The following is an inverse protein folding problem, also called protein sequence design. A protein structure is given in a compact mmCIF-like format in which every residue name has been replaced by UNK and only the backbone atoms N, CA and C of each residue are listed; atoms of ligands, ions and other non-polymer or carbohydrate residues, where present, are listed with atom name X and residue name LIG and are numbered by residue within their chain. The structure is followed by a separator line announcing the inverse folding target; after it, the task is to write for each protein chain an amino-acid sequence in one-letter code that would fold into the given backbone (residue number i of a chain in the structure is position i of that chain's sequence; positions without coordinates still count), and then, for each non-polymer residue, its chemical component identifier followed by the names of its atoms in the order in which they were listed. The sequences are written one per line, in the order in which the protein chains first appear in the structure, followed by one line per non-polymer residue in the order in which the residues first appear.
data_IF_249439603045
#
_entry.id   IF_249439603045
#
_cell.length_a   1.000
_cell.length_b   1.000
_cell.length_c   1.000
_cell.angle_alpha   90.00
_cell.angle_beta   90.00
_cell.angle_gamma   90.00
#
_symmetry.space_group_name_H-M   'P 1'
#
loop_
_entity.id
_entity.type
_entity.pdbx_description
1 polymer ?
#
# COMPACT_ATOMS: atom_id res chain seq x y z
N UNK A 1 -1.70 43.94 9.17
CA UNK A 1 -1.91 42.90 8.80
C UNK A 1 -1.02 41.95 9.07
N UNK A 2 -1.29 41.18 10.11
CA UNK A 2 -0.08 40.13 10.47
C UNK A 2 -0.37 38.84 9.58
N UNK A 3 0.15 38.93 8.47
CA UNK A 3 0.44 37.45 8.25
C UNK A 3 1.14 36.09 9.00
N UNK A 4 -0.10 35.68 9.61
CA UNK A 4 0.42 34.17 10.65
C UNK A 4 0.71 33.39 9.17
N UNK A 5 2.20 33.07 9.71
CA UNK A 5 3.31 32.29 9.03
C UNK A 5 2.45 30.82 9.22
N UNK A 6 1.64 30.26 7.99
CA UNK A 6 1.45 28.82 8.24
C UNK A 6 2.69 28.55 8.11
N UNK A 7 2.80 27.92 9.49
CA UNK A 7 3.37 26.64 10.03
C UNK A 7 3.17 25.63 8.78
N UNK A 8 4.48 25.16 7.97
CA UNK A 8 4.02 23.82 7.36
C UNK A 8 4.45 22.81 7.81
N UNK A 9 2.62 22.03 7.83
CA UNK A 9 2.30 21.27 8.54
C UNK A 9 3.25 20.26 8.33
N UNK A 10 4.08 20.06 9.63
CA UNK A 10 4.92 18.34 9.64
C UNK A 10 4.44 17.18 8.77
N UNK A 11 4.84 16.95 7.55
CA UNK A 11 5.02 15.61 6.96
C UNK A 11 4.52 14.53 7.87
N UNK A 12 3.25 13.98 8.51
CA UNK A 12 3.09 12.96 9.29
C UNK A 12 3.57 11.57 8.37
N UNK A 13 4.55 10.80 9.16
CA UNK A 13 4.76 10.10 8.36
C UNK A 13 3.52 9.05 7.41
N UNK A 14 3.49 8.90 6.44
CA UNK A 14 2.27 8.33 5.40
C UNK A 14 2.10 6.55 5.57
N UNK A 15 0.74 6.62 5.37
CA UNK A 15 0.83 4.94 5.80
C UNK A 15 1.00 3.95 4.32
N UNK A 16 2.41 3.15 3.58
CA UNK A 16 2.18 2.69 2.59
C UNK A 16 1.39 1.43 1.98
N UNK A 17 0.03 1.71 2.39
CA UNK A 17 -0.92 0.83 2.09
C UNK A 17 -1.14 0.47 0.42
N UNK A 18 -1.15 1.25 -0.07
CA UNK A 18 -0.96 0.97 -1.81
C UNK A 18 0.77 0.05 -2.31
N UNK A 19 1.66 0.66 -1.78
CA UNK A 19 2.71 -0.24 -2.36
C UNK A 19 2.47 -1.68 -1.55
N UNK A 20 2.31 -1.97 -0.10
CA UNK A 20 1.72 -3.32 0.37
C UNK A 20 0.71 -3.59 -0.73
N UNK A 21 -0.44 -3.33 -1.18
CA UNK A 21 -1.08 -4.12 -1.70
C UNK A 21 -0.54 -4.82 -3.31
N UNK A 22 -0.13 -3.80 -4.04
CA UNK A 22 0.86 -3.97 -4.98
C UNK A 22 2.05 -5.09 -5.08
N UNK A 23 2.45 -5.01 -3.93
CA UNK A 23 3.68 -5.75 -3.68
C UNK A 23 2.75 -7.31 -3.82
N UNK A 24 1.68 -7.22 -2.82
CA UNK A 24 1.07 -8.39 -2.79
C UNK A 24 0.35 -8.84 -3.78
N UNK A 25 -0.41 -7.97 -4.72
CA UNK A 25 -1.16 -8.23 -5.72
C UNK A 25 -0.10 -8.69 -7.13
N UNK A 26 0.93 -7.98 -7.01
CA UNK A 26 2.09 -8.99 -7.96
C UNK A 26 2.62 -10.24 -7.65
N UNK A 27 2.79 -10.02 -6.31
CA UNK A 27 3.23 -11.84 -5.33
C UNK A 27 2.37 -12.86 -6.41
N UNK A 28 1.12 -12.39 -6.15
CA UNK A 28 -0.19 -13.56 -6.21
C UNK A 28 -0.51 -13.83 -7.74
N UNK A 29 -0.09 -12.70 -8.18
CA UNK A 29 -0.34 -13.20 -10.10
C UNK A 29 1.01 -13.73 -9.91
N UNK A 30 2.42 -13.64 -9.86
CA UNK A 30 3.30 -14.69 -10.26
C UNK A 30 2.88 -16.41 -10.24
N UNK A 31 2.22 -16.84 -9.14
CA UNK A 31 1.82 -18.00 -9.02
C UNK A 31 1.16 -18.25 -9.85
N UNK A 32 0.03 -18.17 -10.77
CA UNK A 32 -0.98 -18.83 -11.46
C UNK A 32 0.05 -18.64 -12.55
N UNK A 33 0.81 -17.78 -13.05
CA UNK A 33 2.47 -18.28 -14.11
C UNK A 33 2.92 -18.91 -13.88
N UNK A 34 3.69 -19.19 -12.92
CA UNK A 34 4.41 -20.04 -12.68
C UNK A 34 3.36 -21.70 -12.65
N UNK A 35 2.65 -21.89 -12.14
CA UNK A 35 1.81 -22.80 -12.53
C UNK A 35 1.46 -23.62 -13.55
N UNK A 36 1.02 -22.25 -14.71
CA UNK A 36 0.72 -22.50 -16.21
C UNK A 36 2.10 -22.74 -16.66
N UNK A 37 3.38 -22.25 -16.47
CA UNK A 37 4.31 -22.55 -17.34
C UNK A 37 4.84 -23.86 -16.83
N UNK A 38 4.36 -25.31 -15.95
CA UNK A 38 5.02 -26.48 -15.60
C UNK A 38 5.89 -26.24 -14.12
N UNK A 39 6.09 -24.73 -13.56
CA UNK A 39 7.37 -24.47 -12.38
C UNK A 39 7.12 -25.26 -11.55
N UNK A 40 8.63 -25.90 -11.24
CA UNK A 40 8.71 -27.04 -9.99
C UNK A 40 8.44 -25.78 -8.86
N UNK A 41 8.32 -26.94 -7.88
CA UNK A 41 7.66 -26.29 -6.48
C UNK A 41 8.91 -25.14 -5.92
N UNK A 42 10.58 -25.38 -6.02
CA UNK A 42 11.33 -24.54 -6.30
C UNK A 42 10.84 -22.96 -6.49
N UNK A 43 11.00 -23.03 -8.04
CA UNK A 43 10.75 -21.38 -8.60
C UNK A 43 9.51 -20.79 -7.79
N UNK A 44 8.63 -21.90 -7.16
CA UNK A 44 7.53 -21.01 -6.47
C UNK A 44 7.91 -20.73 -5.00
N UNK A 45 8.87 -21.36 -4.23
CA UNK A 45 9.51 -20.71 -3.20
C UNK A 45 10.62 -19.96 -3.16
N UNK A 46 11.11 -19.73 -4.17
CA UNK A 46 12.10 -18.69 -4.65
C UNK A 46 11.12 -17.64 -4.91
N UNK A 47 10.39 -17.45 -5.23
CA UNK A 47 9.55 -16.07 -5.74
C UNK A 47 8.76 -15.98 -4.22
N UNK A 48 8.28 -16.71 -3.82
CA UNK A 48 8.04 -16.17 -1.66
C UNK A 48 8.88 -16.31 -1.33
N UNK A 49 10.07 -16.22 -1.01
CA UNK A 49 10.91 -15.63 -0.55
C UNK A 49 10.91 -14.36 -1.51
N UNK A 50 11.12 -13.79 -2.06
CA UNK A 50 11.02 -12.26 -2.63
C UNK A 50 9.69 -11.16 -2.13
N UNK A 51 8.82 -12.16 -2.14
CA UNK A 51 7.57 -11.35 -1.57
C UNK A 51 7.60 -11.18 -0.38
N UNK A 52 8.23 -11.81 0.38
CA UNK A 52 8.35 -11.94 1.47
C UNK A 52 9.73 -10.83 2.60
N UNK A 53 10.60 -11.00 1.78
CA UNK A 53 11.65 -10.07 1.67
C UNK A 53 11.22 -8.59 1.21
N UNK A 54 10.31 -8.32 0.06
CA UNK A 54 9.63 -7.10 0.07
C UNK A 54 8.13 -6.60 1.08
N UNK A 55 7.83 -7.52 1.60
CA UNK A 55 6.55 -7.31 2.60
C UNK A 55 6.90 -7.61 3.60
N UNK A 56 8.26 -8.24 3.94
CA UNK A 56 9.10 -8.39 5.51
C UNK A 56 10.12 -6.66 5.82
N UNK A 57 10.29 -5.94 4.40
CA UNK A 57 10.92 -4.74 4.28
C UNK A 57 10.21 -3.95 5.17
N UNK A 58 8.90 -3.90 4.21
CA UNK A 58 7.37 -2.76 4.26
C UNK A 58 6.80 -2.80 5.80
N UNK A 59 7.03 -3.78 6.50
CA UNK A 59 6.46 -4.41 7.61
C UNK A 59 7.44 -3.71 8.79
N UNK A 60 8.89 -4.44 9.01
CA UNK A 60 9.71 -3.91 9.15
C UNK A 60 9.67 -2.24 9.87
N UNK A 61 10.15 -2.05 8.67
CA UNK A 61 9.92 -0.22 8.59
C UNK A 61 8.90 0.70 9.64
N UNK A 62 8.07 -0.41 9.77
CA UNK A 62 6.53 -0.18 10.23
C UNK A 62 6.71 -0.32 12.07
N UNK A 63 7.22 -1.20 12.40
CA UNK A 63 7.16 -1.84 13.84
C UNK A 63 7.25 -0.38 15.12
N UNK A 64 7.42 1.02 14.76
CA UNK A 64 7.50 1.74 15.57
C UNK A 64 5.72 2.52 15.12
N UNK A 65 5.57 2.33 14.03
CA UNK A 65 3.72 3.12 13.54
C UNK A 65 2.92 1.42 13.82
N UNK A 66 3.17 0.61 14.12
CA UNK A 66 1.95 -0.74 14.28
C UNK A 66 1.77 -0.50 16.13
N UNK A 67 2.95 -0.31 16.90
CA UNK A 67 2.43 -0.12 18.31
C UNK A 67 1.50 1.10 18.47
N UNK A 68 1.82 2.10 17.90
CA UNK A 68 0.33 3.23 18.26
C UNK A 68 -0.74 2.69 17.45
N UNK A 69 -0.58 1.99 16.27
CA UNK A 69 -1.62 1.67 15.93
C UNK A 69 -2.66 0.61 16.47
N UNK A 70 -1.97 -0.40 17.22
CA UNK A 70 -2.97 -1.30 18.18
C UNK A 70 -3.35 -0.54 19.36
N UNK A 71 -2.39 0.75 19.65
CA UNK A 71 -3.08 1.33 21.16
C UNK A 71 -4.19 2.06 20.35
N UNK A 72 -4.11 2.89 19.41
CA UNK A 72 -5.46 3.85 18.77
C UNK A 72 -6.45 2.19 18.25
N UNK A 73 -5.97 1.41 17.93
CA UNK A 73 -7.18 0.01 17.44
C UNK A 73 -7.81 -0.31 19.07
N UNK A 74 -7.10 -0.24 20.24
CA UNK A 74 -7.88 -0.54 21.31
C UNK A 74 -8.42 0.51 22.07
N UNK A 75 -8.38 2.06 21.28
CA UNK A 75 -8.97 3.41 21.77
C UNK A 75 -10.82 2.91 20.85
N UNK A 76 -11.87 3.23 22.40
CA UNK A 76 -12.98 3.09 21.32
C UNK A 76 -13.58 3.86 20.72
N UNK A 77 -13.62 3.52 19.56
CA UNK A 77 -13.62 4.37 18.20
C UNK A 77 -15.49 4.59 18.13
N UNK A 78 -15.83 5.87 18.12
CA UNK A 78 -17.16 5.99 17.93
C UNK A 78 -17.63 6.34 16.14
N UNK A 79 -16.65 5.71 15.76
CA UNK A 79 -16.85 5.25 14.30
C UNK A 79 -18.04 4.35 13.75
N UNK A 80 -18.95 5.12 13.02
CA UNK A 80 -20.33 4.70 12.28
C UNK A 80 -19.96 3.29 11.98
N UNK A 81 -20.80 2.14 11.96
CA UNK A 81 -19.91 0.94 11.34
C UNK A 81 -20.45 0.64 9.84
N UNK A 82 -21.16 1.76 9.57
CA UNK A 82 -21.69 2.15 7.90
C UNK A 82 -20.60 3.12 7.84
N UNK A 83 -20.07 3.92 8.48
CA UNK A 83 -18.81 4.55 7.61
C UNK A 83 -17.56 3.45 7.10
N UNK A 84 -17.49 2.36 8.39
CA UNK A 84 -16.58 1.40 8.21
C UNK A 84 -16.90 0.37 7.21
N UNK A 85 -17.84 -0.06 6.56
CA UNK A 85 -18.80 -0.96 5.91
C UNK A 85 -18.58 -0.20 4.16
N UNK A 86 -18.84 1.40 4.16
CA UNK A 86 -18.75 2.23 3.25
C UNK A 86 -17.34 2.21 2.31
N UNK A 87 -16.23 2.51 3.78
CA UNK A 87 -14.64 2.26 3.01
C UNK A 87 -14.57 1.14 2.51
N UNK A 88 -14.85 -0.12 3.52
CA UNK A 88 -14.16 -1.59 2.87
C UNK A 88 -14.77 -2.15 1.66
N UNK A 89 -16.34 -1.12 1.35
CA UNK A 89 -17.06 -1.49 -0.21
C UNK A 89 -15.86 -0.49 -1.38
N UNK A 90 -15.93 0.38 -1.02
CA UNK A 90 -15.16 1.34 -1.56
C UNK A 90 -13.63 1.12 -2.53
N UNK A 91 -13.14 0.34 -1.18
CA UNK A 91 -11.60 -0.67 -1.53
C UNK A 91 -11.88 -1.76 -2.26
N UNK A 92 -12.89 -2.68 -1.62
CA UNK A 92 -13.76 -3.41 -2.67
C UNK A 92 -13.89 -3.48 -4.03
N UNK A 93 -14.07 -2.26 -4.54
CA UNK A 93 -14.51 -1.76 -5.50
C UNK A 93 -13.23 -1.64 -6.66
N UNK A 94 -12.44 -0.29 -5.47
CA UNK A 94 -10.96 -0.55 -6.21
C UNK A 94 -10.39 -1.62 -6.86
N UNK A 95 -10.25 -2.83 -6.21
CA UNK A 95 -9.73 -3.94 -5.90
C UNK A 95 -10.20 -4.45 -7.30
N UNK A 96 -11.54 -4.59 -7.18
CA UNK A 96 -11.80 -5.18 -8.54
C UNK A 96 -11.99 -4.38 -9.58
N UNK A 97 -12.03 -3.15 -10.15
CA UNK A 97 -11.24 -2.49 -10.68
C UNK A 97 -9.84 -2.59 -11.20
N UNK A 98 -9.02 -2.37 -10.59
CA UNK A 98 -7.41 -3.27 -10.82
C UNK A 98 -7.73 -4.77 -11.30
N UNK A 99 -8.44 -5.75 -10.56
CA UNK A 99 -8.57 -6.89 -11.04
C UNK A 99 -9.09 -7.09 -12.43
N UNK A 100 -10.01 -5.71 -12.94
CA UNK A 100 -10.68 -5.71 -13.86
C UNK A 100 -9.41 -5.38 -15.32
N UNK A 101 -8.75 -4.60 -15.16
CA UNK A 101 -7.43 -4.03 -15.70
C UNK A 101 -6.53 -5.22 -15.84
N UNK A 102 -6.15 -6.25 -14.57
CA UNK A 102 -5.48 -7.49 -15.33
C UNK A 102 -6.01 -8.21 -16.61
N UNK A 103 -7.73 -8.39 -15.79
CA UNK A 103 -8.73 -9.28 -16.88
C UNK A 103 -8.70 -8.76 -18.50
N UNK A 104 -8.87 -7.57 -18.70
CA UNK A 104 -8.94 -7.34 -19.94
C UNK A 104 -7.35 -7.08 -20.58
N UNK A 105 -6.12 -7.65 -19.58
CA UNK A 105 -4.85 -7.56 -20.74
C UNK A 105 -4.64 -5.51 -20.48
N UNK A 106 -4.85 -4.49 -20.05
CA UNK A 106 -4.19 -3.44 -20.46
C UNK A 106 -3.62 -2.82 -19.47
N UNK A 107 -2.04 -3.06 -19.84
CA UNK A 107 -0.74 -2.80 -19.09
C UNK A 107 -0.36 -1.58 -18.54
N UNK A 108 -0.99 -0.65 -19.53
CA UNK A 108 -1.05 0.82 -19.65
C UNK A 108 -1.79 1.17 -18.68
N UNK A 109 -3.51 0.89 -18.85
CA UNK A 109 -4.10 1.32 -17.80
C UNK A 109 -4.17 1.07 -16.54
N UNK A 110 -3.05 -0.39 -16.38
CA UNK A 110 -3.19 -0.80 -15.02
C UNK A 110 -1.80 -0.22 -14.20
N UNK A 111 -0.99 0.28 -15.22
CA UNK A 111 0.33 0.83 -14.66
C UNK A 111 0.03 2.23 -13.82
N UNK A 112 -0.84 3.03 -15.04
CA UNK A 112 -1.29 4.73 -14.95
C UNK A 112 -2.59 4.38 -13.77
N UNK A 113 -3.48 3.51 -13.76
CA UNK A 113 -4.18 3.11 -12.02
C UNK A 113 -3.31 2.87 -11.25
N UNK A 114 -2.25 2.31 -10.71
CA UNK A 114 -1.46 1.57 -9.42
C UNK A 114 -1.05 3.07 -9.68
N UNK A 115 -0.23 3.76 -10.29
CA UNK A 115 0.75 4.69 -10.10
C UNK A 115 -0.15 5.65 -9.53
N UNK A 116 -1.28 6.12 -10.07
CA UNK A 116 -2.38 7.53 -9.30
C UNK A 116 -2.46 6.81 -7.83
N UNK A 117 -2.66 6.29 -7.58
CA UNK A 117 -3.40 5.48 -6.50
C UNK A 117 -1.92 5.23 -5.61
N UNK A 118 -1.12 5.74 -5.87
CA UNK A 118 0.31 5.95 -4.97
C UNK A 118 0.22 7.23 -4.43
N UNK A 119 -0.36 7.85 -5.25
CA UNK A 119 -0.33 9.36 -4.99
C UNK A 119 -1.48 9.91 -3.97
N UNK A 120 -2.42 9.26 -3.60
CA UNK A 120 -3.90 9.17 -3.43
C UNK A 120 -3.30 9.72 -1.56
N UNK A 121 -3.92 10.65 -0.83
CA UNK A 121 -3.28 10.50 0.62
C UNK A 121 -3.74 9.25 1.27
N UNK A 122 -4.10 8.11 1.42
CA UNK A 122 -4.42 6.68 2.31
C UNK A 122 -4.79 7.34 3.47
N UNK A 123 -3.54 7.92 4.08
CA UNK A 123 -3.44 8.07 5.58
C UNK A 123 -4.30 8.86 6.45
N UNK A 124 -5.25 10.03 5.00
CA UNK A 124 -5.90 11.09 5.54
C UNK A 124 -7.38 10.88 5.58
N UNK A 125 -7.82 9.21 4.89
CA UNK A 125 -8.55 8.67 5.04
C UNK A 125 -8.91 8.33 6.41
N UNK A 126 -10.43 8.52 6.98
CA UNK A 126 -10.42 7.81 8.46
C UNK A 126 -10.59 6.61 8.48
N UNK A 127 -11.02 5.93 7.89
CA UNK A 127 -11.56 4.19 7.45
C UNK A 127 -10.45 3.71 7.32
N UNK A 128 -9.28 4.25 6.87
CA UNK A 128 -7.85 2.97 6.56
C UNK A 128 -7.10 3.11 8.09
N UNK A 129 -6.90 4.33 8.72
CA UNK A 129 -6.61 4.68 9.68
C UNK A 129 -7.16 3.82 10.58
N UNK A 130 -8.29 3.28 11.00
CA UNK A 130 -9.16 1.94 12.51
C UNK A 130 -9.10 0.95 11.77
N UNK A 131 -9.19 1.02 10.39
CA UNK A 131 -9.40 -0.54 9.57
C UNK A 131 -8.98 -1.13 8.74
N UNK A 132 -7.76 -0.80 9.28
CA UNK A 132 -5.88 -0.85 7.90
C UNK A 132 -6.22 -2.59 7.33
N UNK A 133 -7.00 -3.80 8.69
CA UNK A 133 -6.75 -5.49 8.34
C UNK A 133 -8.08 -5.39 6.88
N UNK A 134 -9.89 -5.33 7.75
CA UNK A 134 -10.64 -5.03 6.91
C UNK A 134 -10.37 -4.35 5.64
N UNK A 135 -9.44 -3.21 5.63
CA UNK A 135 -9.28 -2.87 4.86
C UNK A 135 -8.63 -3.23 3.25
N UNK A 136 -7.67 -4.06 3.74
CA UNK A 136 -6.68 -4.91 3.35
C UNK A 136 -7.46 -6.16 2.51
N UNK A 137 -8.09 -6.76 3.12
CA UNK A 137 -8.91 -7.86 3.14
C UNK A 137 -9.94 -7.52 1.86
N UNK A 138 -10.40 -6.41 2.09
CA UNK A 138 -11.29 -6.02 1.18
C UNK A 138 -11.09 -5.69 -0.32
N UNK A 139 -9.87 -4.66 -0.59
CA UNK A 139 -8.81 -4.54 -1.89
C UNK A 139 -8.68 -5.80 -2.50
N UNK A 140 -8.00 -6.96 -1.76
CA UNK A 140 -7.53 -8.14 -2.18
C UNK A 140 -8.64 -9.23 -2.43
N UNK A 141 -9.46 -8.99 -1.81
CA UNK A 141 -11.07 -9.73 -1.81
C UNK A 141 -11.94 -8.86 -3.62
N UNK A 142 -11.74 -8.06 -3.60
CA UNK A 142 -12.10 -7.03 -4.87
C UNK A 142 -11.30 -7.79 -5.94
N UNK A 143 -9.69 -7.85 -5.91
CA UNK A 143 -8.76 -7.91 -6.98
C UNK A 143 -9.26 -9.28 -7.08
N UNK A 144 -8.84 -10.16 -6.11
CA UNK A 144 -8.82 -11.78 -6.61
C UNK A 144 -10.63 -12.26 -6.84
N UNK A 145 -11.70 -11.39 -6.85
CA UNK A 145 -12.64 -11.52 -7.74
C UNK A 145 -12.95 -11.24 -9.36
N UNK A 146 -12.51 -10.26 -9.15
CA UNK A 146 -12.19 -9.81 -10.49
C UNK A 146 -11.14 -10.83 -11.41
N UNK A 147 -10.21 -11.08 -11.28
CA UNK A 147 -8.68 -11.70 -11.62
C UNK A 147 -9.37 -13.41 -11.46
N UNK A 148 -9.83 -13.96 -10.96
CA UNK A 148 -10.60 -15.23 -11.04
C UNK A 148 -11.40 -15.15 -12.46
N UNK A 149 -12.38 -14.57 -11.97
CA UNK A 149 -13.85 -14.32 -12.94
C UNK A 149 -13.19 -13.86 -14.35
N UNK A 150 -12.55 -13.42 -14.86
CA UNK A 150 -11.50 -13.10 -16.02
C UNK A 150 -10.71 -14.04 -16.38
N UNK A 151 -9.84 -15.07 -15.55
CA UNK A 151 -8.93 -15.76 -15.56
C UNK A 151 -8.77 -16.71 -16.77
N UNK A 152 -9.77 -16.83 -17.23
CA UNK A 152 -9.55 -17.34 -19.09
C UNK A 152 -9.51 -16.54 -19.97
N UNK A 153 -9.91 -15.18 -20.27
CA UNK A 153 -8.95 -13.93 -20.94
C UNK A 153 -7.69 -13.49 -21.04
N UNK A 154 -7.02 -14.06 -19.96
CA UNK A 154 -5.81 -13.48 -19.18
C UNK A 154 -4.83 -14.27 -20.45
N UNK A 155 -3.75 -13.59 -21.12
CA UNK A 155 -3.13 -14.05 -21.67
C UNK A 155 -1.91 -14.44 -20.96
N UNK A 156 -1.60 -15.62 -20.91
CA UNK A 156 -0.51 -16.41 -20.35
C UNK A 156 0.98 -15.42 -19.90
N UNK A 157 1.18 -14.69 -20.95
CA UNK A 157 2.41 -14.21 -20.69
C UNK A 157 2.36 -12.30 -20.22
N UNK A 158 0.82 -12.16 -19.98
CA UNK A 158 0.31 -10.77 -19.34
C UNK A 158 0.68 -11.12 -18.05
N UNK A 159 0.26 -12.25 -17.44
CA UNK A 159 0.12 -12.54 -16.33
C UNK A 159 2.02 -11.87 -15.49
N UNK A 160 3.03 -12.47 -16.05
CA UNK A 160 4.20 -11.48 -15.72
C UNK A 160 4.76 -9.99 -15.81
N UNK A 161 4.02 -9.79 -16.63
CA UNK A 161 4.28 -8.18 -17.09
C UNK A 161 3.17 -7.47 -16.14
N UNK A 162 2.06 -8.11 -15.96
CA UNK A 162 1.14 -7.60 -14.81
C UNK A 162 1.89 -7.39 -13.20
N UNK A 163 2.83 -8.52 -12.82
CA UNK A 163 3.56 -8.41 -11.85
C UNK A 163 4.31 -7.54 -11.42
N UNK A 164 4.95 -7.65 -12.95
CA UNK A 164 6.41 -6.58 -12.99
C UNK A 164 5.87 -4.95 -12.97
N UNK A 165 4.87 -4.33 -13.78
CA UNK A 165 4.37 -3.54 -13.53
C UNK A 165 4.04 -2.97 -12.09
N UNK A 166 2.94 -4.05 -11.38
CA UNK A 166 2.37 -4.01 -10.14
C UNK A 166 3.61 -3.53 -8.98
N UNK A 167 4.70 -4.53 -9.13
CA UNK A 167 6.16 -4.32 -8.36
C UNK A 167 6.68 -2.95 -8.50
N UNK A 168 7.67 -2.29 -9.57
CA UNK A 168 7.48 -1.37 -10.04
C UNK A 168 6.96 -0.26 -9.50
N UNK A 169 5.08 -0.04 -9.24
CA UNK A 169 4.66 0.90 -8.93
C UNK A 169 4.80 0.66 -7.16
N UNK A 170 4.76 -0.30 -6.94
CA UNK A 170 5.03 -0.78 -5.23
C UNK A 170 6.64 0.16 -4.46
N UNK A 171 7.53 -0.35 -5.70
CA UNK A 171 8.48 0.36 -5.31
C UNK A 171 8.62 1.83 -5.42
N UNK A 172 8.28 2.44 -6.68
CA UNK A 172 8.10 4.01 -7.09
C UNK A 172 7.35 4.48 -5.49
N UNK A 173 6.06 3.73 -5.22
CA UNK A 173 5.40 4.25 -4.12
C UNK A 173 6.59 4.38 -2.41
N UNK A 174 7.05 3.24 -2.63
CA UNK A 174 8.02 3.31 -1.33
C UNK A 174 8.77 4.17 -1.23
N UNK A 175 9.65 4.48 -2.36
CA UNK A 175 10.76 5.87 -2.49
C UNK A 175 10.12 6.38 -2.34
N UNK A 176 8.93 7.04 -2.79
CA UNK A 176 8.18 8.50 -2.55
C UNK A 176 8.11 8.51 -1.20
N UNK A 177 7.21 7.94 -0.90
CA UNK A 177 7.31 7.40 0.50
C UNK A 177 8.15 7.96 1.57
N UNK A 178 9.66 7.32 1.01
CA UNK A 178 10.98 7.21 1.69
C UNK A 178 11.31 9.22 2.55
N UNK A 179 10.97 9.54 2.22
CA UNK A 179 11.16 10.96 2.40
C UNK A 179 12.41 11.28 3.15
N UNK A 180 12.89 12.52 3.22
CA UNK A 180 14.27 12.98 3.37
C UNK A 180 14.29 12.44 5.09
N UNK A 181 15.03 11.90 5.74
CA UNK A 181 15.47 11.25 7.07
C UNK A 181 15.89 12.84 7.48
N UNK A 182 14.75 13.42 8.07
CA UNK A 182 14.77 14.44 9.29
C UNK A 182 16.27 14.53 9.76
N UNK A 183 17.03 15.76 9.06
CA UNK A 183 18.26 15.06 10.02
C UNK A 183 18.09 15.89 11.61
N UNK A 184 18.46 14.80 12.14
CA UNK A 184 18.73 15.65 13.45
C UNK A 184 19.52 17.00 13.79
N UNK A 185 19.05 18.01 13.36
CA UNK A 185 19.37 19.29 13.38
C UNK A 185 18.86 19.96 14.98
N UNK A 186 18.52 19.18 15.69
CA UNK A 186 19.00 19.31 17.24
C UNK A 186 20.64 19.71 17.29
N UNK A 187 21.01 20.60 16.92
CA UNK A 187 22.24 21.50 17.24
C UNK A 187 21.98 22.93 17.77
N UNK A 188 21.96 22.57 19.11
CA UNK A 188 22.45 24.04 19.48
C UNK A 188 21.15 24.83 20.13
N UNK A 189 20.41 24.80 20.98
CA UNK A 189 20.07 26.28 21.36
C UNK A 189 19.11 25.92 22.91
N UNK A 190 20.62 25.87 23.84
CA UNK A 190 20.63 26.39 24.81
C UNK A 190 20.70 27.77 25.23
N UNK A 191 19.21 28.74 25.41
CA UNK A 191 19.58 30.18 26.00
C UNK A 191 20.27 30.03 27.09
N UNK A 192 20.92 30.65 27.12
CA UNK A 192 22.19 30.78 28.39
C UNK A 192 21.25 31.71 29.11
N UNK A 193 20.65 31.84 30.37
CA UNK A 193 19.87 32.35 31.07
C UNK A 193 21.15 33.74 31.80
N UNK A 194 21.07 34.99 30.92
CA UNK A 194 22.05 35.94 31.92
C UNK A 194 21.24 36.38 32.85
N UNK A 195 20.98 36.10 34.00
CA UNK A 195 20.65 37.03 35.46
C UNK A 195 21.86 38.15 35.27
N UNK A 196 21.27 39.20 35.59
CA UNK A 196 21.25 40.21 35.75
C UNK A 196 20.30 41.52 36.76
#
# INVERSE_FOLDING_TARGET
MHFDAMQPMKPRPYWPFMPLFFALAGWALIHPWLFAMGAHVSAHLFTALFGLVFTGWAVLRRSSSLKHAVEAANSPSVVSRWSAATGALLLFVLGMLVGGLVAQGSLFLLSACAMSLNFIPWARLPFSRHHSAICGAAICAGFGSATVTGYQGIDVMFLPLATWALWLCACCGLVLSAGPAQGSTHAGRHPVACDT
#
